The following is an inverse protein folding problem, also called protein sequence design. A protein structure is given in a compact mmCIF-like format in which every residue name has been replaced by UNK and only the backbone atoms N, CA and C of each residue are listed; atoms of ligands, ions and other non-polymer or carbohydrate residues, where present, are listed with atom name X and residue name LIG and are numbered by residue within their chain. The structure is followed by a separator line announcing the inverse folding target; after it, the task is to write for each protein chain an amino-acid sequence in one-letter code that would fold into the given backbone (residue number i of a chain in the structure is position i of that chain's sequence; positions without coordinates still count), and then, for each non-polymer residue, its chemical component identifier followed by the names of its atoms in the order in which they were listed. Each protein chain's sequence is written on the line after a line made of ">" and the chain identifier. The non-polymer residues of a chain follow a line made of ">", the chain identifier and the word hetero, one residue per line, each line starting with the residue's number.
data_IF_849584944444
#
_entry.id   IF_849584944444
#
_cell.length_a   1.000
_cell.length_b   1.000
_cell.length_c   1.000
_cell.angle_alpha   90.00
_cell.angle_beta   90.00
_cell.angle_gamma   90.00
#
_symmetry.space_group_name_H-M   'P 1'
#
loop_
_entity.id
_entity.type
_entity.pdbx_description
1 polymer ?
#
# COMPACT_ATOMS: atom_id res chain seq x y z
N UNK A 1 10.20 -18.30 -18.19
CA UNK A 1 9.20 -18.30 -16.36
C UNK A 1 9.09 -16.63 -15.96
N UNK A 2 9.97 -15.83 -16.89
CA UNK A 2 9.23 -14.20 -16.03
C UNK A 2 8.31 -13.95 -17.34
N UNK A 3 8.16 -14.45 -18.69
CA UNK A 3 7.22 -13.98 -19.56
C UNK A 3 5.79 -14.32 -19.02
N UNK A 4 5.89 -15.60 -18.40
CA UNK A 4 4.43 -16.40 -17.75
C UNK A 4 4.07 -15.54 -16.87
N UNK A 5 4.76 -15.35 -15.69
CA UNK A 5 4.69 -14.48 -14.48
C UNK A 5 3.74 -13.16 -14.71
N UNK A 6 4.76 -12.04 -16.00
CA UNK A 6 3.75 -11.04 -16.50
C UNK A 6 2.85 -11.59 -17.14
N UNK A 7 2.48 -12.77 -17.79
CA UNK A 7 1.28 -12.87 -18.11
C UNK A 7 -0.18 -13.00 -17.85
N UNK A 8 0.48 -14.18 -16.52
CA UNK A 8 -0.74 -14.28 -15.43
C UNK A 8 -1.00 -13.00 -14.81
N UNK A 9 -0.25 -12.19 -14.44
CA UNK A 9 -0.36 -10.66 -13.62
C UNK A 9 -1.30 -9.92 -14.48
N UNK A 10 -0.89 -10.07 -15.74
CA UNK A 10 -1.86 -9.33 -16.83
C UNK A 10 -3.46 -9.34 -16.95
N UNK A 11 -3.21 -10.97 -17.38
CA UNK A 11 -4.58 -11.14 -17.20
C UNK A 11 -5.42 -11.23 -15.94
N UNK A 12 -4.50 -11.31 -14.55
CA UNK A 12 -5.74 -11.17 -13.12
C UNK A 12 -6.03 -10.00 -13.53
N UNK A 13 -5.15 -8.56 -13.89
CA UNK A 13 -5.71 -7.32 -13.96
C UNK A 13 -6.82 -7.32 -14.74
N UNK A 14 -6.79 -7.72 -16.29
CA UNK A 14 -7.77 -7.95 -16.90
C UNK A 14 -8.97 -8.31 -16.36
N UNK A 15 -9.34 -9.68 -15.74
CA UNK A 15 -9.72 -9.98 -15.14
C UNK A 15 -10.72 -9.26 -14.18
N UNK A 16 -9.70 -8.39 -13.20
CA UNK A 16 -10.40 -7.97 -12.55
C UNK A 16 -11.25 -6.51 -12.98
N UNK A 17 -10.29 -6.00 -13.46
CA UNK A 17 -11.14 -4.57 -14.47
C UNK A 17 -12.62 -4.61 -15.27
N UNK A 18 -12.47 -5.86 -15.85
CA UNK A 18 -13.50 -6.32 -16.76
C UNK A 18 -14.77 -7.07 -15.45
N UNK A 19 -14.94 -7.85 -15.11
CA UNK A 19 -16.02 -8.72 -14.17
C UNK A 19 -16.24 -8.30 -13.34
N UNK A 20 -15.25 -7.70 -12.26
CA UNK A 20 -15.42 -6.83 -11.16
C UNK A 20 -15.84 -5.26 -11.03
N UNK A 21 -15.71 -4.75 -12.09
CA UNK A 21 -15.85 -3.10 -12.44
C UNK A 21 -17.22 -2.68 -11.86
N UNK A 22 -17.40 -1.88 -11.09
CA UNK A 22 -18.56 -1.26 -10.67
C UNK A 22 -18.22 0.30 -10.25
N UNK A 23 -18.78 1.29 -11.25
CA UNK A 23 -18.55 2.72 -10.55
C UNK A 23 -18.25 3.31 -9.44
N UNK A 24 -19.62 2.78 -8.83
CA UNK A 24 -19.93 3.08 -6.95
C UNK A 24 -18.15 3.01 -6.59
N UNK A 25 -17.93 1.88 -6.81
CA UNK A 25 -17.01 0.72 -5.95
C UNK A 25 -15.81 1.50 -6.64
N UNK A 26 -15.53 1.65 -7.56
CA UNK A 26 -14.28 2.59 -7.95
C UNK A 26 -14.23 3.88 -7.57
N UNK A 27 -15.24 4.42 -6.99
CA UNK A 27 -15.26 6.27 -6.44
C UNK A 27 -14.85 5.98 -5.43
N UNK A 28 -15.31 5.18 -4.23
CA UNK A 28 -14.89 4.69 -2.76
C UNK A 28 -13.86 4.51 -2.96
N UNK A 29 -13.36 2.99 -3.30
CA UNK A 29 -11.89 3.19 -3.59
C UNK A 29 -10.47 4.33 -3.64
N UNK A 30 -11.14 5.06 -5.02
CA UNK A 30 -10.26 6.05 -5.56
C UNK A 30 -10.04 6.82 -4.31
N UNK A 31 -11.02 7.38 -3.82
CA UNK A 31 -11.55 7.93 -2.25
C UNK A 31 -10.16 8.06 -1.21
N UNK A 32 -10.71 6.35 -1.19
CA UNK A 32 -10.23 5.80 -0.09
C UNK A 32 -9.14 5.61 -0.23
N UNK A 33 -7.88 5.39 -1.78
CA UNK A 33 -6.78 5.54 -2.14
C UNK A 33 -5.73 7.26 -1.60
N UNK A 34 -6.57 8.19 -2.00
CA UNK A 34 -5.91 9.13 -2.07
C UNK A 34 -6.41 9.52 -0.69
N UNK A 35 -6.89 8.94 0.33
CA UNK A 35 -6.38 8.82 2.04
C UNK A 35 -5.08 8.25 1.83
N UNK A 36 -4.48 7.47 1.39
CA UNK A 36 -3.22 6.51 1.60
C UNK A 36 -2.02 7.21 0.67
N UNK A 37 -2.13 8.27 0.16
CA UNK A 37 -0.94 8.70 -0.62
C UNK A 37 0.02 9.38 -0.02
N UNK A 38 1.11 8.90 -0.37
CA UNK A 38 2.63 8.73 0.69
C UNK A 38 2.17 8.60 2.19
N UNK A 39 1.02 7.75 2.22
CA UNK A 39 0.85 6.83 3.57
C UNK A 39 0.24 7.99 4.65
N UNK A 40 -0.17 8.71 4.32
CA UNK A 40 -1.12 9.52 4.89
C UNK A 40 -1.63 9.79 6.06
N UNK A 41 -3.03 8.24 5.49
CA UNK A 41 -3.62 7.92 7.11
C UNK A 41 -3.01 7.23 7.84
N UNK A 42 -2.06 6.61 7.69
CA UNK A 42 -0.89 5.43 8.84
C UNK A 42 -0.03 6.79 9.66
N UNK A 43 0.49 7.94 8.72
CA UNK A 43 1.01 8.80 9.69
C UNK A 43 0.07 9.60 10.62
N UNK A 44 -0.85 9.67 10.33
CA UNK A 44 -2.01 10.62 10.74
C UNK A 44 -2.40 9.96 12.03
N UNK A 45 -2.68 8.54 11.81
CA UNK A 45 -3.24 7.62 12.67
C UNK A 45 -2.28 7.37 13.99
N UNK A 46 -1.23 7.16 13.58
CA UNK A 46 0.29 7.29 14.68
C UNK A 46 0.11 8.20 15.17
N UNK A 47 -0.09 9.92 14.47
CA UNK A 47 0.35 11.16 15.16
C UNK A 47 -1.10 11.04 16.61
N UNK A 48 -2.14 10.67 16.06
CA UNK A 48 -3.27 10.46 16.80
C UNK A 48 -3.07 9.75 18.10
N UNK A 49 -2.34 8.84 17.45
CA UNK A 49 -2.06 7.35 18.92
C UNK A 49 -1.15 8.40 19.61
N UNK A 50 -0.15 9.11 19.23
CA UNK A 50 0.88 10.41 19.97
C UNK A 50 0.37 11.46 20.84
N UNK A 51 -0.97 11.38 20.56
CA UNK A 51 -1.66 12.76 21.01
C UNK A 51 -2.34 12.13 22.08
N UNK A 52 -3.12 11.01 22.33
CA UNK A 52 -3.85 10.29 22.96
C UNK A 52 -3.14 9.41 24.32
N UNK A 53 -2.52 8.74 24.33
CA UNK A 53 -1.36 7.62 24.67
C UNK A 53 -0.25 8.35 25.01
N UNK A 54 0.04 9.14 25.79
CA UNK A 54 0.88 10.09 26.29
C UNK A 54 2.06 9.14 26.54
N UNK A 55 2.11 8.12 27.19
CA UNK A 55 2.88 6.91 28.23
C UNK A 55 4.04 6.81 26.63
N UNK A 56 3.20 6.16 25.52
CA UNK A 56 3.77 5.38 24.67
C UNK A 56 4.26 6.31 23.61
N UNK A 57 4.35 8.05 24.20
CA UNK A 57 4.29 8.82 22.52
C UNK A 57 5.56 8.33 21.95
N UNK A 58 6.61 8.19 22.35
CA UNK A 58 7.59 7.97 21.75
C UNK A 58 7.78 6.72 20.60
N UNK A 59 6.66 5.60 21.11
CA UNK A 59 6.50 4.52 20.22
C UNK A 59 5.99 4.81 19.06
N UNK A 60 5.20 5.74 19.76
CA UNK A 60 3.70 6.29 18.37
C UNK A 60 4.14 7.01 17.11
N UNK A 61 5.40 7.97 17.56
CA UNK A 61 5.89 8.92 16.96
C UNK A 61 7.04 8.40 15.98
N UNK A 62 7.53 6.74 16.72
CA UNK A 62 8.52 5.95 15.47
C UNK A 62 7.46 5.27 14.68
N UNK A 63 6.21 4.75 15.12
CA UNK A 63 5.77 4.59 13.85
C UNK A 63 5.41 5.50 13.10
N UNK A 64 5.00 6.61 13.18
CA UNK A 64 4.65 7.60 12.37
C UNK A 64 5.77 7.86 11.63
N UNK A 65 7.13 7.65 11.90
CA UNK A 65 8.43 7.77 11.06
C UNK A 65 8.45 6.48 10.05
N UNK A 66 8.13 5.76 10.74
CA UNK A 66 8.35 4.53 10.09
C UNK A 66 7.47 4.23 8.30
N UNK A 67 6.51 4.87 8.34
CA UNK A 67 5.85 4.58 7.14
C UNK A 67 6.81 5.81 6.25
N UNK A 68 7.45 7.09 6.12
CA UNK A 68 8.01 7.77 4.92
C UNK A 68 9.52 7.11 5.43
N UNK A 69 10.25 6.24 6.35
CA UNK A 69 11.15 5.81 5.76
C UNK A 69 10.86 4.06 4.77
N UNK A 70 9.27 3.54 5.33
CA UNK A 70 8.99 2.96 4.29
C UNK A 70 8.89 3.43 3.10
N UNK A 71 8.47 4.48 2.95
CA UNK A 71 8.33 4.99 1.01
C UNK A 71 9.08 5.17 0.66
N UNK A 72 10.57 6.03 1.43
CA UNK A 72 12.04 5.97 0.88
C UNK A 72 12.64 4.76 0.42
N UNK A 73 12.42 3.55 1.32
CA UNK A 73 12.89 2.12 0.69
C UNK A 73 12.07 1.94 -0.46
N UNK A 74 11.17 1.92 -0.62
CA UNK A 74 9.92 1.80 -1.67
C UNK A 74 10.75 2.01 -2.95
N UNK A 75 10.89 3.53 -2.68
CA UNK A 75 11.31 4.09 -3.84
C UNK A 75 12.62 4.08 -4.50
N UNK A 76 13.41 3.73 -3.33
CA UNK A 76 14.80 2.99 -3.88
C UNK A 76 14.99 1.69 -4.83
N UNK A 77 14.00 0.91 -4.35
CA UNK A 77 13.54 -0.65 -4.82
C UNK A 77 13.02 -0.25 -6.34
N UNK A 78 12.04 0.47 -6.53
CA UNK A 78 11.32 1.42 -8.08
C UNK A 78 12.31 2.09 -8.78
N UNK A 79 13.56 2.43 -8.25
CA UNK A 79 14.69 3.15 -9.07
C UNK A 79 15.56 1.48 -9.87
N UNK A 80 15.52 0.47 -8.91
CA UNK A 80 16.46 -0.50 -9.53
C UNK A 80 15.30 -1.36 -10.60
N UNK A 81 14.35 -2.02 -9.93
CA UNK A 81 13.41 -2.30 -10.79
C UNK A 81 12.37 -1.86 -11.97
N UNK A 82 12.57 -0.77 -12.51
CA UNK A 82 12.23 0.13 -13.16
C UNK A 82 10.81 -0.37 -13.94
N UNK A 83 10.34 -0.47 -13.54
CA UNK A 83 8.51 -1.45 -13.79
C UNK A 83 8.07 -0.57 -14.10
N UNK A 84 7.15 -0.21 -15.52
CA UNK A 84 6.20 0.19 -15.80
C UNK A 84 4.92 -0.08 -15.27
N UNK A 85 3.95 1.15 -15.39
CA UNK A 85 2.66 0.78 -15.07
C UNK A 85 2.33 0.19 -16.30
N UNK A 86 0.75 -0.86 -15.64
CA UNK A 86 -0.39 -1.27 -16.83
C UNK A 86 -0.87 -0.21 -17.40
N UNK A 87 -0.53 -0.62 -18.86
CA UNK A 87 -1.36 -0.12 -20.09
C UNK A 87 -2.56 -0.92 -20.60
N UNK A 88 -3.57 -0.83 -20.28
CA UNK A 88 -4.76 -1.86 -20.87
C UNK A 88 -5.57 -1.11 -22.11
N UNK A 89 -5.33 -1.70 -23.32
CA UNK A 89 -6.29 -1.19 -24.68
C UNK A 89 -7.42 -0.95 -24.47
N UNK A 90 -8.11 0.09 -24.42
CA UNK A 90 -9.49 0.20 -24.45
C UNK A 90 -10.19 -0.30 -22.89
N UNK A 91 -9.16 -0.09 -21.81
CA UNK A 91 -9.61 -0.13 -20.24
C UNK A 91 -8.74 0.84 -19.34
N UNK A 92 -9.22 2.03 -19.39
CA UNK A 92 -8.74 3.14 -18.96
C UNK A 92 -8.42 2.71 -17.21
N UNK A 93 -7.09 3.46 -16.79
CA UNK A 93 -7.06 3.48 -15.49
C UNK A 93 -8.28 4.53 -14.41
N UNK A 94 -8.73 4.35 -13.29
CA UNK A 94 -9.46 5.03 -12.86
C UNK A 94 -8.82 6.00 -11.65
N UNK A 95 -9.30 7.31 -12.51
CA UNK A 95 -8.11 8.73 -11.43
C UNK A 95 -6.83 8.77 -12.10
N UNK A 96 -6.33 9.43 -11.28
CA UNK A 96 -4.75 10.27 -11.73
C UNK A 96 -3.39 8.68 -11.83
N UNK A 97 -3.03 8.35 -12.72
CA UNK A 97 -1.83 7.58 -12.79
C UNK A 97 -1.11 7.89 -12.32
N UNK A 98 -0.08 7.64 -11.31
CA UNK A 98 1.15 8.17 -10.55
C UNK A 98 2.16 8.48 -11.86
N UNK A 99 2.85 10.01 -12.22
CA UNK A 99 4.02 9.88 -13.25
C UNK A 99 5.47 8.73 -12.60
N UNK A 100 5.24 8.08 -11.25
CA UNK A 100 5.87 7.15 -11.36
C UNK A 100 5.99 5.52 -11.42
N UNK A 101 7.15 5.27 -11.70
CA UNK A 101 7.28 3.22 -11.60
C UNK A 101 6.43 2.58 -10.97
N UNK A 102 5.94 0.82 -11.60
CA UNK A 102 4.77 0.48 -10.95
C UNK A 102 5.39 -0.16 -9.89
N UNK A 103 6.75 -0.90 -9.77
CA UNK A 103 6.76 -2.11 -8.92
C UNK A 103 7.79 -1.30 -7.55
N UNK A 104 8.15 -1.95 -6.72
CA UNK A 104 6.72 -2.43 -5.98
C UNK A 104 5.97 -1.18 -5.31
N UNK A 105 4.57 -1.54 -5.10
CA UNK A 105 3.48 -0.76 -4.77
C UNK A 105 3.64 -0.35 -3.39
N UNK A 106 3.87 1.51 -3.66
CA UNK A 106 3.80 2.55 -2.26
C UNK A 106 2.90 2.20 -1.31
N UNK A 107 1.83 2.45 -2.15
CA UNK A 107 0.46 2.24 -0.90
C UNK A 107 0.26 1.33 -0.26
N UNK A 108 0.37 -0.12 -0.35
CA UNK A 108 0.45 -1.55 -0.40
C UNK A 108 1.96 -1.55 0.89
N UNK A 109 3.22 -0.99 0.60
CA UNK A 109 4.13 -0.51 1.04
C UNK A 109 3.91 -0.10 2.46
N UNK A 110 3.22 1.19 2.38
CA UNK A 110 3.05 2.25 3.45
C UNK A 110 1.85 1.63 4.63
N UNK A 111 0.96 1.47 3.78
CA UNK A 111 -0.39 0.61 4.49
C UNK A 111 0.33 -0.86 5.38
N UNK A 112 0.72 -1.53 4.60
CA UNK A 112 1.05 -2.98 5.57
C UNK A 112 2.64 -2.66 6.64
N UNK A 113 3.00 -1.86 6.56
CA UNK A 113 3.94 -1.13 7.40
C UNK A 113 3.33 0.04 8.50
N UNK A 114 2.49 0.77 8.29
CA UNK A 114 1.53 1.31 9.08
C UNK A 114 0.64 0.45 9.71
N UNK A 115 0.37 -0.34 9.60
CA UNK A 115 -0.77 -1.77 10.25
C UNK A 115 0.15 -2.42 11.17
N UNK A 116 1.14 -3.06 10.22
CA UNK A 116 2.32 -3.91 11.81
C UNK A 116 2.72 -2.82 12.81
N UNK A 117 3.42 -1.60 12.54
CA UNK A 117 4.11 -0.55 13.95
C UNK A 117 2.98 0.22 14.17
N UNK A 118 1.46 0.44 14.03
CA UNK A 118 0.68 0.82 15.01
C UNK A 118 -0.04 -0.30 15.34
N UNK A 119 -0.54 -2.09 14.79
CA UNK A 119 -0.78 -3.26 15.34
C UNK A 119 0.12 -3.44 16.70
N UNK A 120 1.77 -3.31 16.75
CA UNK A 120 2.32 -3.63 17.82
C UNK A 120 1.44 -2.74 19.39
N UNK A 121 1.25 -1.30 19.17
CA UNK A 121 0.76 -0.56 19.97
C UNK A 121 -0.60 -0.91 20.81
N UNK A 122 -1.54 -1.03 19.61
CA UNK A 122 -2.77 -1.73 19.76
C UNK A 122 -3.18 -3.02 19.31
N UNK A 123 -3.02 -4.40 19.67
CA UNK A 123 -2.77 -5.70 19.79
C UNK A 123 -4.23 -5.87 19.26
N UNK A 124 -5.43 -5.30 20.05
CA UNK A 124 -6.51 -6.05 19.71
C UNK A 124 -7.22 -5.15 18.18
N UNK A 125 -6.62 -4.20 18.14
CA UNK A 125 -6.74 -4.02 16.54
C UNK A 125 -6.07 -4.45 15.13
N UNK A 126 -5.45 -5.24 15.60
CA UNK A 126 -4.13 -5.82 14.76
C UNK A 126 -5.54 -6.10 13.41
N UNK A 127 -6.41 -6.77 13.45
CA UNK A 127 -6.84 -7.84 12.14
C UNK A 127 -7.78 -6.43 11.13
N UNK A 128 -8.59 -5.34 12.06
CA UNK A 128 -8.94 -4.28 11.56
C UNK A 128 -7.76 -3.71 10.73
N UNK A 129 -6.44 -3.44 11.07
CA UNK A 129 -5.52 -2.41 10.37
C UNK A 129 -5.16 -3.60 9.29
N UNK A 130 -4.68 -4.39 9.56
CA UNK A 130 -4.41 -5.42 8.33
C UNK A 130 -5.65 -5.45 7.47
N UNK A 131 -6.63 -5.40 7.64
CA UNK A 131 -7.83 -5.79 6.68
C UNK A 131 -8.09 -4.09 6.14
N UNK A 132 -7.77 -2.82 6.99
CA UNK A 132 -7.48 -1.69 6.23
C UNK A 132 -6.59 -1.67 5.20
N UNK A 133 -5.38 -2.00 5.38
CA UNK A 133 -3.94 -2.33 4.52
C UNK A 133 -3.88 -3.12 3.31
N UNK A 134 -5.05 -4.18 3.68
CA UNK A 134 -5.36 -5.05 2.56
C UNK A 134 -6.38 -3.82 1.27
N UNK A 135 -7.53 -3.58 2.25
CA UNK A 135 -8.26 -3.00 1.14
C UNK A 135 -7.71 -1.56 0.37
N UNK A 136 -6.22 -1.08 1.13
CA UNK A 136 -5.61 -0.20 0.39
C UNK A 136 -5.23 -0.83 -0.75
N UNK A 137 -4.58 -1.86 -0.58
CA UNK A 137 -3.51 -2.91 -1.24
C UNK A 137 -4.42 -3.59 -2.35
N UNK A 138 -5.30 -3.92 -2.42
CA UNK A 138 -6.43 -4.29 -3.27
C UNK A 138 -7.04 -2.65 -4.09
N UNK A 139 -7.07 -1.81 -3.74
CA UNK A 139 -7.49 -0.49 -4.49
C UNK A 139 -7.20 -0.77 -6.01
N UNK A 140 -5.56 -0.72 -5.38
CA UNK A 140 -4.60 -0.31 -6.51
C UNK A 140 -4.80 -1.08 -7.81
N UNK A 141 -4.73 -2.69 -7.94
CA UNK A 141 -5.42 -3.32 -9.64
C UNK A 141 -6.88 -2.84 -9.16
N UNK A 142 -7.24 -3.06 -8.32
CA UNK A 142 -8.75 -2.68 -9.11
C UNK A 142 -9.17 -1.20 -9.80
N UNK A 143 -8.45 -0.30 -9.29
CA UNK A 143 -8.39 0.93 -9.98
C UNK A 143 -7.07 1.08 -11.67
N UNK A 144 -6.45 0.04 -11.30
CA UNK A 144 -5.88 -0.38 -12.86
C UNK A 144 -4.49 0.44 -12.78
N UNK A 145 -4.07 0.55 -11.66
CA UNK A 145 -3.05 1.63 -11.79
C UNK A 145 -1.72 0.52 -10.75
N UNK A 146 -1.47 -0.52 -10.92
CA UNK A 146 -0.86 -1.60 -10.64
C UNK A 146 -0.79 -2.95 -10.29
N UNK A 147 -0.03 -3.53 -11.04
CA UNK A 147 -0.38 -4.95 -11.25
C UNK A 147 -0.26 -5.84 -10.13
N UNK A 148 -0.83 -6.99 -9.32
CA UNK A 148 -1.17 -7.68 -8.45
C UNK A 148 0.07 -7.94 -7.54
N UNK A 149 1.37 -8.45 -8.79
CA UNK A 149 2.40 -8.87 -7.90
C UNK A 149 3.29 -7.28 -7.20
N UNK A 150 2.92 -6.18 -7.85
CA UNK A 150 3.40 -5.27 -7.44
C UNK A 150 2.42 -4.96 -5.66
N UNK A 151 1.34 -4.81 -6.07
CA UNK A 151 0.95 -5.12 -4.54
C UNK A 151 1.40 -6.28 -3.22
N UNK A 152 1.46 -7.42 -3.96
CA UNK A 152 2.07 -8.64 -2.90
C UNK A 152 3.71 -8.13 -2.44
N UNK A 153 4.36 -7.81 -3.79
CA UNK A 153 5.34 -7.58 -3.44
C UNK A 153 5.48 -6.29 -2.28
N UNK A 154 4.59 -5.10 -2.37
CA UNK A 154 4.87 -3.83 -1.62
C UNK A 154 4.06 -4.48 -0.11
N UNK A 155 3.21 -5.20 0.25
CA UNK A 155 2.47 -5.67 1.15
C UNK A 155 4.07 -6.16 1.93
N UNK A 156 4.34 -6.90 1.64
CA UNK A 156 5.55 -8.47 1.67
C UNK A 156 6.58 -7.06 2.54
N UNK A 157 7.18 -6.31 1.97
CA UNK A 157 7.88 -5.14 1.84
C UNK A 157 7.67 -4.23 3.02
N UNK A 158 6.56 -3.93 3.13
CA UNK A 158 5.86 -3.30 3.90
C UNK A 158 5.85 -3.93 5.41
N UNK A 159 5.21 -5.26 5.60
CA UNK A 159 5.49 -5.91 6.82
C UNK A 159 6.55 -6.60 7.15
N UNK A 160 7.73 -6.56 6.66
CA UNK A 160 8.94 -7.09 6.60
C UNK A 160 9.82 -5.63 7.15
N UNK A 161 9.66 -4.64 6.95
CA UNK A 161 10.07 -3.41 7.36
C UNK A 161 9.75 -2.57 8.46
N UNK A 162 8.32 -3.10 8.41
CA UNK A 162 7.52 -2.75 9.44
C UNK A 162 7.55 -3.64 10.95
N UNK A 163 7.95 -5.22 10.78
CA UNK A 163 8.48 -5.36 11.76
C UNK A 163 10.06 -5.34 12.30
N UNK A 164 10.83 -4.96 11.67
CA UNK A 164 12.62 -4.56 11.59
C UNK A 164 12.04 -3.33 12.51
N UNK A 165 11.78 -2.21 12.06
CA UNK A 165 11.68 -1.21 12.38
C UNK A 165 10.73 -1.04 13.79
N UNK A 166 10.32 -2.17 14.31
CA UNK A 166 9.33 -2.16 15.56
C UNK A 166 9.79 -3.26 16.61
N UNK A 167 11.11 -3.83 16.06
CA UNK A 167 12.11 -4.17 16.83
C UNK A 167 13.28 -3.05 16.99
N UNK A 168 13.42 -1.85 16.30
CA UNK A 168 14.51 -1.23 16.38
C UNK A 168 14.10 -0.19 18.32
N UNK A 169 12.85 -0.37 18.78
CA UNK A 169 12.35 0.81 19.25
C UNK A 169 12.50 0.40 21.21
#
# INVERSE_FOLDING_TARGET
>A
MIRSAQEADRRLLVALRTRLRRRGVERALAAYAWTGEYGRIWIAAALAGALVDRRRRARWLWAALGVPVTLGANFCVKQVVRRERPELAGIAATGAVPASLSFPSAHAATSFAGATLIGTLVRPLRPALYGAAALMAFSRPYLGVHYPSDVLAGAWIGTVLGRVLAGLR
#
